data_IF_961621255509
#
_entry.id   IF_961621255509
#
_cell.length_a   1.000
_cell.length_b   1.000
_cell.length_c   1.000
_cell.angle_alpha   90.00
_cell.angle_beta   90.00
_cell.angle_gamma   90.00
#
_symmetry.space_group_name_H-M   'P 1'
#
loop_
_entity.id
_entity.type
_entity.pdbx_description
1 polymer ?
#
# COMPACT_ATOMS: atom_id res chain seq x y z
N UNK A 1 37.01 12.66 -56.68
CA UNK A 1 36.65 12.34 -55.19
C UNK A 1 35.69 10.52 -54.94
N UNK A 2 36.85 9.66 -54.78
CA UNK A 2 36.46 8.41 -54.69
C UNK A 2 35.57 7.75 -54.06
N UNK A 3 34.73 6.72 -55.16
CA UNK A 3 34.04 5.93 -54.56
C UNK A 3 33.95 5.10 -53.49
N UNK A 4 35.38 4.64 -53.17
CA UNK A 4 35.83 4.25 -52.08
C UNK A 4 35.53 5.00 -50.79
N UNK A 5 35.40 6.49 -50.95
CA UNK A 5 35.06 7.38 -49.55
C UNK A 5 33.81 7.73 -49.51
N UNK A 6 33.37 8.00 -50.36
CA UNK A 6 31.75 7.99 -50.66
C UNK A 6 30.88 6.38 -49.74
N UNK A 7 31.55 4.72 -49.96
CA UNK A 7 30.83 3.87 -50.13
C UNK A 7 31.15 3.67 -48.11
N UNK A 8 31.87 4.27 -47.37
CA UNK A 8 32.48 3.86 -46.20
C UNK A 8 32.15 5.56 -45.03
N UNK A 9 31.27 6.43 -45.61
CA UNK A 9 30.37 6.93 -44.97
C UNK A 9 29.07 6.93 -45.40
N UNK A 10 28.82 6.08 -46.31
CA UNK A 10 27.58 5.24 -46.32
C UNK A 10 27.31 4.60 -45.31
N UNK A 11 28.06 3.39 -45.09
CA UNK A 11 28.42 2.42 -44.07
C UNK A 11 28.43 2.86 -42.76
N UNK A 12 29.64 3.52 -42.17
CA UNK A 12 29.18 3.96 -40.40
C UNK A 12 28.03 4.58 -40.61
N UNK A 13 27.37 5.95 -41.22
CA UNK A 13 26.18 6.18 -41.27
C UNK A 13 24.97 5.49 -40.88
N UNK A 14 24.97 4.23 -41.37
CA UNK A 14 23.87 3.19 -41.39
C UNK A 14 24.16 2.68 -40.15
N UNK A 15 25.41 2.21 -39.86
CA UNK A 15 25.51 1.21 -38.46
C UNK A 15 25.53 2.10 -37.07
N UNK A 16 25.57 3.55 -37.19
CA UNK A 16 25.57 4.73 -36.38
C UNK A 16 23.83 5.17 -36.38
N UNK A 17 22.96 4.66 -37.66
CA UNK A 17 21.46 4.72 -37.46
C UNK A 17 20.81 3.41 -36.88
N UNK A 18 21.49 2.12 -36.97
CA UNK A 18 20.84 1.18 -36.41
C UNK A 18 21.13 0.93 -34.66
N UNK A 19 22.10 1.62 -34.58
CA UNK A 19 22.61 1.69 -33.05
C UNK A 19 21.85 2.31 -31.94
N UNK A 20 20.73 3.48 -32.43
CA UNK A 20 20.06 4.23 -32.00
C UNK A 20 18.40 4.45 -31.59
N UNK A 21 18.27 2.94 -32.48
CA UNK A 21 16.86 1.79 -32.56
C UNK A 21 17.09 1.23 -31.22
N UNK A 22 17.96 0.03 -30.76
CA UNK A 22 18.01 -0.47 -29.11
C UNK A 22 17.97 0.33 -28.11
N UNK A 23 17.84 1.29 -28.43
CA UNK A 23 17.37 2.71 -26.77
C UNK A 23 16.00 2.18 -26.69
N UNK A 24 15.65 1.02 -26.42
CA UNK A 24 14.42 0.57 -25.65
C UNK A 24 14.65 1.37 -24.23
N UNK A 25 13.61 2.63 -24.48
CA UNK A 25 13.34 3.61 -23.60
C UNK A 25 12.58 2.41 -21.94
N UNK A 26 13.55 2.72 -21.12
CA UNK A 26 13.14 1.68 -19.34
C UNK A 26 12.07 2.48 -19.46
N UNK A 27 10.56 1.98 -19.63
CA UNK A 27 9.79 1.98 -19.63
C UNK A 27 9.28 2.22 -17.62
N UNK A 28 8.89 3.01 -17.42
CA UNK A 28 9.08 3.40 -15.96
C UNK A 28 7.69 2.26 -15.57
N UNK A 29 8.32 1.33 -15.07
CA UNK A 29 7.34 0.38 -14.13
C UNK A 29 5.92 1.19 -13.36
N UNK A 30 4.85 0.98 -14.24
CA UNK A 30 3.21 1.41 -13.56
C UNK A 30 3.63 1.21 -12.09
N UNK A 31 3.24 2.54 -11.59
CA UNK A 31 2.70 2.62 -9.90
C UNK A 31 1.78 1.13 -9.39
N UNK A 32 1.86 1.07 -8.50
CA UNK A 32 1.01 0.61 -7.80
C UNK A 32 0.19 1.39 -6.68
N UNK A 33 -0.94 1.32 -6.31
CA UNK A 33 -2.00 2.34 -5.29
C UNK A 33 -2.26 1.01 -4.12
N UNK A 34 -1.81 1.72 -2.93
CA UNK A 34 -2.31 0.53 -2.10
C UNK A 34 -3.63 1.47 -1.19
N UNK A 35 -4.76 0.67 -0.76
CA UNK A 35 -5.58 1.46 -0.02
C UNK A 35 -5.66 0.36 1.19
N UNK A 36 -5.73 1.13 2.76
CA UNK A 36 -5.52 0.50 3.25
C UNK A 36 -6.95 0.46 4.86
N UNK A 37 -7.58 -0.56 4.99
CA UNK A 37 -8.74 -0.47 5.93
C UNK A 37 -8.33 -1.05 6.95
N UNK A 38 -8.45 -0.57 8.43
CA UNK A 38 -7.95 -1.34 9.84
C UNK A 38 -9.43 -1.28 10.60
N UNK A 39 -9.82 -2.77 10.68
CA UNK A 39 -11.11 -2.68 11.83
C UNK A 39 -10.38 -3.26 13.18
N UNK A 40 -11.44 -2.76 14.17
CA UNK A 40 -10.76 -3.12 15.40
C UNK A 40 -9.85 -2.01 15.94
N UNK A 41 -9.72 -1.85 17.64
CA UNK A 41 -8.78 -1.09 18.30
C UNK A 41 -6.93 -0.94 17.78
N UNK A 42 -6.41 -2.65 17.64
CA UNK A 42 -5.40 -2.95 17.32
C UNK A 42 -4.91 -1.82 16.00
N UNK A 43 -3.62 -1.07 15.92
CA UNK A 43 -3.12 -0.89 14.64
C UNK A 43 -4.25 0.14 13.67
N UNK A 44 -5.62 0.81 14.39
CA UNK A 44 -6.69 2.11 14.01
C UNK A 44 -5.56 3.18 13.67
N UNK A 45 -4.63 3.50 14.25
CA UNK A 45 -4.14 5.00 14.54
C UNK A 45 -2.79 4.29 13.84
N UNK A 46 -2.29 3.67 13.72
CA UNK A 46 -0.86 3.04 13.67
C UNK A 46 0.26 4.09 12.33
N UNK A 47 1.24 4.15 12.53
CA UNK A 47 2.15 4.84 11.58
C UNK A 47 1.98 3.51 10.22
N UNK A 48 2.80 4.23 9.01
CA UNK A 48 3.10 3.16 8.10
C UNK A 48 4.19 3.42 7.25
N UNK A 49 5.03 2.96 7.67
CA UNK A 49 6.06 1.91 6.43
C UNK A 49 5.96 1.02 5.47
N UNK A 50 6.51 1.88 4.80
CA UNK A 50 7.11 1.12 3.56
C UNK A 50 8.82 0.97 3.15
N UNK A 51 8.97 -0.41 3.20
CA UNK A 51 10.54 -1.01 3.36
C UNK A 51 10.95 -0.39 4.24
N UNK A 52 10.44 -0.13 5.63
CA UNK A 52 11.21 0.83 6.54
C UNK A 52 10.97 2.30 6.75
N UNK A 53 10.69 3.04 5.47
CA UNK A 53 10.54 3.98 5.82
C UNK A 53 9.35 4.86 5.86
N UNK A 54 8.59 5.80 6.69
CA UNK A 54 7.61 6.28 6.81
C UNK A 54 6.72 7.26 5.49
N UNK A 55 5.52 6.89 5.40
CA UNK A 55 5.21 6.89 4.03
C UNK A 55 3.58 7.42 4.56
N UNK A 56 2.92 7.40 6.18
CA UNK A 56 2.19 7.79 6.08
C UNK A 56 1.48 7.71 7.92
N UNK A 57 0.00 7.52 7.98
CA UNK A 57 -0.44 7.24 9.09
C UNK A 57 -1.92 7.40 8.91
N UNK A 58 -2.46 6.11 9.46
CA UNK A 58 -4.27 5.86 9.19
C UNK A 58 -4.67 6.68 10.06
N UNK A 59 -6.00 7.26 9.24
CA UNK A 59 -6.89 8.20 9.94
C UNK A 59 -7.54 6.98 11.10
N UNK A 60 -7.72 7.54 12.02
CA UNK A 60 -8.63 6.54 12.83
C UNK A 60 -9.83 7.41 13.29
N UNK A 61 -10.86 6.41 13.08
CA UNK A 61 -12.17 6.89 13.53
C UNK A 61 -12.61 6.09 14.77
N UNK A 62 -13.13 6.98 15.39
CA UNK A 62 -13.78 6.04 16.36
C UNK A 62 -15.05 6.46 16.72
N UNK A 63 -16.22 5.57 16.83
CA UNK A 63 -17.40 5.50 17.13
C UNK A 63 -17.52 5.27 18.82
N UNK A 64 -17.72 5.99 19.59
CA UNK A 64 -17.91 5.66 20.93
C UNK A 64 -19.14 5.07 21.16
N UNK A 65 -19.49 4.34 22.50
CA UNK A 65 -20.55 3.66 22.85
C UNK A 65 -21.41 4.82 23.44
N UNK A 66 -21.64 6.32 23.82
CA UNK A 66 -22.11 7.45 24.15
C UNK A 66 -22.68 7.58 22.32
N UNK A 67 -22.60 7.11 21.12
CA UNK A 67 -22.42 7.53 19.88
C UNK A 67 -22.52 8.81 19.37
N UNK A 68 -20.38 9.20 19.70
CA UNK A 68 -20.31 10.25 19.22
C UNK A 68 -19.34 9.58 18.19
N UNK A 69 -18.59 10.52 17.14
CA UNK A 69 -18.11 10.10 16.12
C UNK A 69 -16.25 10.92 16.50
N UNK A 70 -15.71 10.26 16.40
CA UNK A 70 -14.18 11.41 16.47
C UNK A 70 -13.29 10.76 15.48
N UNK A 71 -12.54 11.53 14.60
CA UNK A 71 -11.68 11.16 13.67
C UNK A 71 -10.58 12.00 14.21
N UNK A 72 -9.37 11.07 14.33
CA UNK A 72 -7.99 11.41 15.19
C UNK A 72 -7.96 12.06 16.08
N UNK A 73 -9.62 11.91 16.94
CA UNK A 73 -9.34 12.21 18.08
C UNK A 73 -10.07 13.63 18.17
N UNK A 74 -10.57 13.79 17.28
CA UNK A 74 -11.32 15.03 16.63
C UNK A 74 -12.91 14.81 16.69
N UNK A 75 -13.98 15.33 17.70
CA UNK A 75 -15.11 15.55 17.72
C UNK A 75 -15.76 15.57 16.32
N UNK A 76 -16.48 14.95 15.52
CA UNK A 76 -16.65 15.23 14.25
C UNK A 76 -18.44 15.05 14.07
N UNK A 77 -18.87 14.34 14.55
CA UNK A 77 -20.34 14.15 15.07
C UNK A 77 -20.82 13.30 15.67
N UNK A 78 -22.19 13.30 15.99
CA UNK A 78 -23.18 12.68 17.09
C UNK A 78 -24.14 12.18 16.03
N UNK A 79 -24.25 10.23 16.60
CA UNK A 79 -24.99 9.21 15.45
C UNK A 79 -26.06 9.70 16.06
N UNK A 80 -27.37 9.83 15.67
CA UNK A 80 -29.07 9.71 15.83
C UNK A 80 -29.37 8.43 16.90
N UNK A 81 -29.69 8.82 17.78
CA UNK A 81 -30.33 7.43 18.61
C UNK A 81 -30.45 6.26 18.09
N UNK A 82 -29.86 5.33 18.83
CA UNK A 82 -30.42 3.67 18.75
C UNK A 82 -31.57 3.33 19.46
N UNK A 83 -32.05 2.62 18.50
CA UNK A 83 -32.72 1.86 19.90
C UNK A 83 -32.44 0.72 20.89
N UNK A 84 -30.91 0.21 20.71
CA UNK A 84 -30.48 -0.49 21.57
C UNK A 84 -28.97 0.09 21.78
N UNK A 85 -28.47 -0.02 23.27
CA UNK A 85 -27.22 0.28 23.59
C UNK A 85 -26.64 -0.42 22.41
N UNK A 86 -24.94 0.79 22.42
CA UNK A 86 -24.03 -0.30 21.36
C UNK A 86 -22.67 -0.34 22.59
N UNK A 87 -22.60 -1.41 22.48
CA UNK A 87 -21.75 -2.22 23.03
C UNK A 87 -20.03 -1.80 23.21
N UNK A 88 -19.95 -1.14 23.61
CA UNK A 88 -18.43 -0.40 23.81
C UNK A 88 -17.70 0.38 22.39
N UNK A 89 -16.84 0.70 22.52
CA UNK A 89 -16.27 1.74 21.21
C UNK A 89 -15.69 0.91 19.94
N UNK A 90 -16.01 1.44 18.89
CA UNK A 90 -16.02 0.67 17.63
C UNK A 90 -14.53 1.58 17.05
N UNK A 91 -13.64 1.13 16.77
CA UNK A 91 -12.26 1.58 15.85
C UNK A 91 -12.25 1.12 14.56
N UNK A 92 -11.69 2.01 13.77
CA UNK A 92 -11.20 1.89 12.36
C UNK A 92 -10.34 2.79 11.79
N UNK A 93 -9.23 2.23 10.89
CA UNK A 93 -8.39 2.86 10.73
C UNK A 93 -7.78 3.02 9.25
N UNK A 94 -7.91 4.37 8.66
CA UNK A 94 -8.25 4.17 6.74
C UNK A 94 -6.96 4.88 6.37
N UNK A 95 -6.16 4.01 5.40
CA UNK A 95 -5.56 4.99 3.99
C UNK A 95 -5.78 5.13 2.54
N UNK A 96 -6.06 6.12 1.99
CA UNK A 96 -6.56 6.36 0.23
C UNK A 96 -5.75 6.07 -0.43
N UNK A 97 -4.64 6.22 -0.37
CA UNK A 97 -3.91 6.59 -1.41
C UNK A 97 -1.98 5.95 -1.31
N UNK A 98 -1.62 4.95 -0.76
CA UNK A 98 -0.07 4.65 -0.70
C UNK A 98 0.17 4.61 -2.15
N UNK A 99 1.18 5.19 -2.60
CA UNK A 99 1.58 4.76 -4.65
C UNK A 99 2.98 4.38 -3.98
N UNK A 100 3.33 3.24 -4.34
CA UNK A 100 4.29 2.65 -4.21
C UNK A 100 4.60 1.86 -6.06
N UNK A 101 6.10 1.68 -6.14
CA UNK A 101 6.55 0.60 -7.24
C UNK A 101 5.79 -0.96 -7.34
N UNK A 102 5.29 -1.01 -8.54
CA UNK A 102 5.62 -2.99 -8.40
C UNK A 102 7.25 -3.06 -8.03
N UNK A 103 6.68 -4.34 -7.04
CA UNK A 103 7.56 -5.07 -6.41
C UNK A 103 7.57 -6.09 -5.17
N UNK A 104 8.57 -6.36 -4.68
CA UNK A 104 8.37 -6.86 -3.32
C UNK A 104 8.73 -5.50 -2.37
N UNK A 105 7.65 -5.98 -1.34
CA UNK A 105 7.86 -4.33 -0.51
C UNK A 105 7.67 -5.14 1.17
N UNK A 106 7.95 -4.48 2.03
CA UNK A 106 7.60 -4.72 3.33
C UNK A 106 6.80 -3.38 4.43
N UNK A 107 5.70 -3.76 3.90
CA UNK A 107 4.49 -2.76 4.60
C UNK A 107 4.66 -3.22 6.04
N UNK A 108 5.09 -2.44 6.87
CA UNK A 108 5.04 -2.07 8.64
C UNK A 108 3.81 -1.58 9.14
N UNK A 109 3.10 -1.86 9.92
CA UNK A 109 2.01 -1.08 10.58
C UNK A 109 2.77 -0.44 12.27
N UNK A 110 2.91 0.10 12.91
CA UNK A 110 3.07 0.47 13.66
C UNK A 110 2.14 1.42 15.06
N UNK A 111 1.47 0.40 15.72
CA UNK A 111 1.11 1.18 16.72
C UNK A 111 1.46 1.95 17.93
N UNK A 112 1.46 3.01 17.76
CA UNK A 112 1.52 3.68 19.41
C UNK A 112 2.40 3.22 20.51
N UNK A 113 1.72 2.07 20.92
CA UNK A 113 1.91 1.60 22.00
C UNK A 113 3.00 0.15 21.48
N UNK A 114 4.30 0.14 20.82
CA UNK A 114 4.81 -0.64 20.06
C UNK A 114 4.45 -1.82 19.80
N UNK A 115 3.58 -1.94 19.41
CA UNK A 115 3.01 -3.27 18.86
C UNK A 115 3.30 -3.32 16.92
N UNK A 116 3.48 -4.03 16.22
CA UNK A 116 3.26 -4.13 15.29
C UNK A 116 3.07 -5.25 14.25
N UNK A 117 2.64 -5.01 12.95
CA UNK A 117 2.68 -6.03 11.93
C UNK A 117 3.35 -5.55 10.80
N UNK A 118 4.10 -6.56 10.62
CA UNK A 118 5.01 -6.75 8.97
C UNK A 118 4.40 -7.64 7.82
N UNK A 119 3.94 -7.21 6.97
CA UNK A 119 3.10 -7.56 5.66
C UNK A 119 4.57 -7.62 4.20
N UNK A 120 4.54 -8.44 4.03
CA UNK A 120 5.34 -9.00 2.86
C UNK A 120 4.75 -9.08 1.19
N UNK A 121 4.70 -8.03 1.10
CA UNK A 121 3.60 -7.93 -0.36
C UNK A 121 4.70 -8.13 -1.74
N UNK A 122 4.13 -8.78 -2.42
CA UNK A 122 4.39 -8.99 -3.93
C UNK A 122 3.18 -8.37 -4.51
N UNK A 123 3.45 -6.77 -4.58
CA UNK A 123 2.63 -5.81 -5.46
C UNK A 123 3.25 -5.54 -6.44
N UNK A 124 1.93 -6.29 -7.68
CA UNK A 124 1.76 -5.79 -8.77
C UNK A 124 1.30 -4.68 -9.10
N UNK A 125 1.86 -3.73 -10.59
CA UNK A 125 1.30 -2.69 -10.93
C UNK A 125 -0.91 -2.57 -10.96
N UNK A 126 -1.17 -1.11 -10.68
CA UNK A 126 -2.65 -1.51 -10.31
C UNK A 126 -3.05 -0.83 -8.97
N UNK A 127 -3.94 -0.99 -8.54
CA UNK A 127 -4.92 -1.08 -7.12
C UNK A 127 -4.69 -2.39 -6.44
N UNK A 128 -4.05 -2.05 -5.21
CA UNK A 128 -4.11 -3.31 -3.88
C UNK A 128 -5.07 -2.80 -2.95
N UNK A 129 -6.21 -3.60 -2.47
CA UNK A 129 -6.97 -3.20 -1.12
C UNK A 129 -6.45 -4.55 -0.19
N UNK A 130 -5.67 -3.78 1.15
CA UNK A 130 -5.23 -3.98 2.21
C UNK A 130 -6.28 -4.05 3.66
N UNK A 131 -7.02 -5.13 3.39
CA UNK A 131 -8.06 -4.59 4.72
C UNK A 131 -7.56 -5.58 6.26
N UNK A 132 -7.53 -5.43 7.23
CA UNK A 132 -6.74 -6.13 8.04
C UNK A 132 -8.18 -6.11 9.77
N UNK A 133 -8.34 -6.91 10.16
CA UNK A 133 -9.43 -6.87 11.60
C UNK A 133 -8.63 -7.61 12.30
N UNK A 134 -8.27 -6.72 13.71
CA UNK A 134 -7.73 -6.78 14.55
C UNK A 134 -8.47 -7.85 15.53
N UNK A 135 -9.47 -8.05 15.28
CA UNK A 135 -10.58 -9.15 16.19
C UNK A 135 -10.36 -10.29 15.81
N UNK A 136 -10.66 -10.66 14.45
CA UNK A 136 -10.28 -11.84 14.10
C UNK A 136 -9.05 -12.13 13.79
N UNK A 137 -8.28 -11.27 13.90
CA UNK A 137 -6.37 -11.52 13.92
C UNK A 137 -6.10 -11.96 11.91
N UNK A 138 -7.37 -11.77 11.01
CA UNK A 138 -6.79 -11.77 9.88
C UNK A 138 -6.63 -10.44 8.74
N UNK A 139 -5.38 -10.94 7.90
CA UNK A 139 -5.27 -9.83 6.86
C UNK A 139 -6.12 -10.14 6.11
N UNK A 140 -6.31 -9.32 4.99
CA UNK A 140 -6.98 -10.14 3.25
C UNK A 140 -6.08 -9.31 2.44
N UNK A 141 -5.41 -9.41 1.54
CA UNK A 141 -4.79 -9.13 0.42
C UNK A 141 -5.34 -9.01 -1.01
N UNK A 142 -6.59 -8.19 -1.48
CA UNK A 142 -7.11 -8.32 -2.97
C UNK A 142 -7.81 -9.36 -2.81
N UNK A 143 -8.68 -9.84 -1.21
CA UNK A 143 -9.04 -11.15 -1.02
C UNK A 143 -8.48 -12.33 -1.15
N UNK A 144 -7.31 -12.29 -0.63
CA UNK A 144 -6.27 -13.14 -0.42
C UNK A 144 -6.32 -13.55 0.88
N UNK A 145 -7.13 -14.37 2.50
CA UNK A 145 -6.66 -14.22 3.40
C UNK A 145 -5.47 -14.75 4.16
N UNK A 146 -5.04 -14.21 5.41
CA UNK A 146 -4.25 -14.98 5.54
C UNK A 146 -4.34 -14.13 7.66
N UNK A 147 -4.03 -15.05 7.76
CA UNK A 147 -3.97 -15.24 9.63
C UNK A 147 -2.24 -14.59 9.92
N UNK A 148 -2.94 -13.38 10.80
CA UNK A 148 -2.00 -12.42 11.02
C UNK A 148 -2.24 -11.69 12.34
N UNK A 149 -1.23 -12.85 13.51
CA UNK A 149 -1.38 -12.13 15.10
C UNK A 149 -0.78 -10.63 15.12
N UNK A 150 -1.16 -9.66 15.85
CA UNK A 150 0.03 -8.66 15.93
C UNK A 150 0.89 -9.10 16.28
N UNK A 151 1.96 -8.37 16.40
CA UNK A 151 4.00 -9.17 16.11
C UNK A 151 4.27 -10.00 14.97
N UNK A 152 3.15 -10.38 14.12
CA UNK A 152 3.58 -11.29 13.39
C UNK A 152 4.33 -10.75 12.11
N UNK A 153 4.87 -11.80 11.06
CA UNK A 153 5.38 -11.64 10.01
C UNK A 153 4.79 -12.25 9.06
N UNK A 154 3.61 -11.93 7.66
CA UNK A 154 2.81 -12.71 7.21
C UNK A 154 3.71 -11.99 5.24
N UNK A 155 2.88 -12.95 4.16
CA UNK A 155 3.20 -12.87 3.05
C UNK A 155 2.48 -13.23 2.15
N UNK A 156 1.86 -12.07 1.30
CA UNK A 156 0.57 -11.91 0.42
C UNK A 156 1.24 -11.69 -1.03
N UNK A 157 0.06 -11.95 -1.95
CA UNK A 157 0.28 -10.95 -3.41
C UNK A 157 1.18 -12.26 -4.03
N UNK A 158 1.92 -13.16 -3.42
CA UNK A 158 2.59 -14.45 -4.27
C UNK A 158 1.92 -15.12 -4.93
N UNK A 159 1.30 -15.00 -6.35
CA UNK A 159 0.42 -15.90 -6.89
C UNK A 159 1.41 -17.38 -6.34
N UNK A 160 0.47 -18.66 -5.80
CA UNK A 160 0.58 -19.78 -6.31
C UNK A 160 0.81 -20.47 -7.70
#
# INVERSE_FOLDING_TARGET
MDKSRAFLFALVGILAGVVLIFAGGCKRPEPAKIIMNIDGKAFSDASILIDGKPVGRLTQTVITSDRKIYIDGVFSANLPPASEPVDGDTYAGCADSIIVSAGDHTISLQAPDGESLQILAAVSPGFHLLTYSADEKMLKWDGEKVAAEPGAKVAVGRKK
#
